data_IF_774429077931
#
_entry.id   IF_774429077931
#
_cell.length_a   1.000
_cell.length_b   1.000
_cell.length_c   1.000
_cell.angle_alpha   90.00
_cell.angle_beta   90.00
_cell.angle_gamma   90.00
#
_symmetry.space_group_name_H-M   'P 1'
#
loop_
_entity.id
_entity.type
_entity.pdbx_description
1 polymer ?
#
# COMPACT_ATOMS: atom_id res chain seq x y z
N UNK A 1 10.41 5.13 29.04
CA UNK A 1 9.90 5.71 27.77
C UNK A 1 10.26 4.92 27.04
N UNK A 2 9.51 4.42 26.23
CA UNK A 2 10.01 3.37 24.77
C UNK A 2 11.33 3.82 23.60
N UNK A 3 12.17 3.40 24.20
CA UNK A 3 13.71 3.58 23.35
C UNK A 3 13.55 4.56 22.10
N UNK A 4 14.00 5.36 21.48
CA UNK A 4 13.79 6.02 20.12
C UNK A 4 13.97 4.80 19.21
N UNK A 5 15.36 3.72 19.49
CA UNK A 5 15.29 2.42 17.90
C UNK A 5 14.09 2.01 18.02
N UNK A 6 13.31 1.77 18.85
CA UNK A 6 11.64 0.90 19.23
C UNK A 6 10.95 1.90 17.94
N UNK A 7 10.87 2.96 18.14
CA UNK A 7 10.33 3.75 17.44
C UNK A 7 10.67 4.02 15.83
N UNK A 8 12.04 3.65 15.39
CA UNK A 8 12.33 3.95 13.99
C UNK A 8 12.04 2.70 13.34
N UNK A 9 12.15 1.40 14.21
CA UNK A 9 12.38 0.25 14.04
C UNK A 9 10.24 -0.10 13.54
N UNK A 10 9.99 0.50 14.37
CA UNK A 10 8.22 0.55 14.28
C UNK A 10 7.90 0.80 12.71
N UNK A 11 8.59 2.59 12.96
CA UNK A 11 7.94 3.07 11.23
C UNK A 11 8.39 2.43 10.40
N UNK A 12 9.98 2.02 10.58
CA UNK A 12 10.48 1.23 9.18
C UNK A 12 9.42 -0.13 8.73
N UNK A 13 9.24 -0.56 9.74
CA UNK A 13 8.32 -1.55 9.21
C UNK A 13 7.08 -1.64 9.00
N UNK A 14 6.27 -0.25 10.01
CA UNK A 14 4.91 -0.07 8.37
C UNK A 14 5.20 0.74 7.62
N UNK A 15 6.25 0.97 7.29
CA UNK A 15 6.79 1.63 5.87
C UNK A 15 6.64 0.63 4.94
N UNK A 16 7.87 -0.71 5.32
CA UNK A 16 7.69 -1.63 4.33
C UNK A 16 6.36 -2.71 4.77
N UNK A 17 5.59 -2.39 5.24
CA UNK A 17 3.81 -2.66 5.47
C UNK A 17 3.16 -2.38 4.68
N UNK A 18 3.16 -1.07 4.42
CA UNK A 18 2.58 -0.50 3.01
C UNK A 18 2.67 -0.57 1.83
N UNK A 19 4.37 -0.65 1.39
CA UNK A 19 5.08 -1.15 0.18
C UNK A 19 4.37 -2.06 -0.15
N UNK A 20 4.26 -3.36 0.69
CA UNK A 20 4.35 -4.98 0.56
C UNK A 20 2.77 -4.58 -0.01
N UNK A 21 1.47 -3.88 0.76
CA UNK A 21 0.37 -3.93 0.46
C UNK A 21 -0.31 -3.42 -1.15
N UNK A 22 0.95 -2.37 -1.13
CA UNK A 22 0.61 -1.90 -2.61
C UNK A 22 1.07 -2.91 -3.59
N UNK A 23 2.43 -3.37 -3.50
CA UNK A 23 2.95 -4.48 -4.49
C UNK A 23 1.62 -5.44 -5.18
N UNK A 24 1.30 -6.00 -3.86
CA UNK A 24 0.76 -7.19 -3.85
C UNK A 24 -1.04 -6.87 -4.76
N UNK A 25 -1.57 -5.65 -4.30
CA UNK A 25 -2.76 -5.20 -4.93
C UNK A 25 -2.88 -4.82 -5.73
N UNK A 26 -2.13 -3.89 -6.37
CA UNK A 26 -1.75 -2.55 -7.40
C UNK A 26 -0.95 -3.85 -8.54
N UNK A 27 -0.27 -4.95 -7.62
CA UNK A 27 0.55 -5.79 -8.69
C UNK A 27 -0.86 -6.68 -9.43
N UNK A 28 -1.51 -7.51 -8.63
CA UNK A 28 -2.68 -7.99 -8.84
C UNK A 28 -3.69 -7.43 -9.89
N UNK A 29 -4.25 -6.37 -9.43
CA UNK A 29 -4.70 -5.35 -10.25
C UNK A 29 -3.91 -5.09 -11.71
N UNK A 30 -2.72 -4.52 -11.84
CA UNK A 30 -2.21 -4.62 -13.22
C UNK A 30 -2.12 -6.01 -13.87
N UNK A 31 -1.88 -7.56 -13.15
CA UNK A 31 -1.81 -8.75 -13.70
C UNK A 31 -3.06 -8.88 -14.81
N UNK A 32 -4.02 -7.95 -14.38
CA UNK A 32 -5.55 -8.63 -14.58
C UNK A 32 -5.53 -7.68 -15.93
N UNK A 33 -4.86 -6.68 -16.08
CA UNK A 33 -4.86 -5.42 -16.58
C UNK A 33 -4.10 -5.73 -18.31
N UNK A 34 -2.85 -6.25 -17.73
CA UNK A 34 -1.91 -6.53 -18.85
C UNK A 34 -2.37 -7.96 -19.33
N UNK A 35 -3.09 -8.75 -19.10
CA UNK A 35 -3.56 -10.07 -19.36
C UNK A 35 -2.98 -10.10 -20.91
N UNK A 36 -2.88 -9.69 -21.53
CA UNK A 36 -2.68 -10.19 -23.18
C UNK A 36 -0.66 -10.45 -23.33
N UNK A 37 -0.33 -9.43 -22.39
CA UNK A 37 1.49 -9.29 -22.17
C UNK A 37 1.72 -10.23 -21.60
N UNK A 38 2.72 -11.39 -22.03
CA UNK A 38 3.38 -12.52 -21.26
C UNK A 38 4.62 -11.72 -20.62
N UNK A 39 5.10 -11.07 -21.18
CA UNK A 39 6.72 -9.94 -20.33
C UNK A 39 6.31 -9.51 -19.24
N UNK A 40 5.16 -9.01 -19.25
CA UNK A 40 4.63 -7.84 -18.45
C UNK A 40 4.28 -8.36 -17.23
N UNK A 41 3.47 -10.00 -17.67
CA UNK A 41 2.66 -10.67 -16.90
C UNK A 41 3.93 -11.79 -15.34
N UNK A 42 4.76 -11.43 -16.70
CA UNK A 42 5.98 -12.60 -15.46
C UNK A 42 6.70 -11.31 -14.81
N UNK A 43 7.16 -10.30 -15.16
CA UNK A 43 7.70 -9.19 -14.35
C UNK A 43 6.42 -8.73 -13.16
N UNK A 44 5.44 -8.78 -13.56
CA UNK A 44 4.12 -8.20 -12.12
C UNK A 44 4.30 -9.48 -11.42
N UNK A 45 3.84 -10.68 -11.77
CA UNK A 45 4.23 -11.96 -10.73
C UNK A 45 5.64 -11.81 -9.91
N UNK A 46 6.61 -11.55 -10.41
CA UNK A 46 8.01 -11.36 -9.64
C UNK A 46 7.89 -10.19 -8.43
N UNK A 47 7.05 -9.00 -8.96
CA UNK A 47 6.75 -7.85 -8.22
C UNK A 47 5.62 -7.82 -7.09
N UNK A 48 4.63 -8.97 -7.17
CA UNK A 48 4.07 -9.47 -6.30
C UNK A 48 4.81 -10.24 -5.47
N UNK A 49 5.45 -11.50 -5.77
CA UNK A 49 6.64 -12.30 -5.03
C UNK A 49 7.20 -11.48 -3.89
N UNK A 50 7.53 -10.60 -4.64
CA UNK A 50 9.27 -9.39 -3.64
C UNK A 50 7.63 -8.48 -2.78
N UNK A 51 6.51 -8.38 -2.99
CA UNK A 51 5.58 -7.31 -2.08
C UNK A 51 5.33 -8.56 -1.40
N UNK A 52 4.72 -9.75 -1.24
CA UNK A 52 4.60 -10.61 -0.72
C UNK A 52 5.67 -11.17 0.43
N UNK A 53 6.95 -10.92 0.10
CA UNK A 53 8.27 -11.26 0.47
C UNK A 53 8.14 -10.70 1.65
N UNK A 54 8.57 -9.25 1.22
CA UNK A 54 8.55 -7.79 2.53
C UNK A 54 7.38 -7.92 2.91
N UNK A 55 6.00 -7.87 2.99
CA UNK A 55 5.04 -7.91 3.65
C UNK A 55 4.96 -9.17 5.00
N UNK A 56 5.45 -10.62 4.59
CA UNK A 56 6.04 -11.22 5.79
C UNK A 56 7.08 -10.75 6.47
N UNK A 57 8.17 -10.67 5.98
CA UNK A 57 9.20 -10.04 6.86
C UNK A 57 8.83 -8.53 7.64
N UNK A 58 8.22 -8.06 6.99
CA UNK A 58 7.38 -6.97 7.81
C UNK A 58 6.55 -7.31 9.23
N UNK A 59 5.68 -8.17 8.57
CA UNK A 59 4.75 -8.86 9.92
C UNK A 59 5.11 -9.50 11.08
N UNK A 60 6.12 -10.50 10.86
CA UNK A 60 7.25 -10.96 11.81
C UNK A 60 8.08 -10.04 11.96
N UNK A 61 8.62 -9.36 11.53
CA UNK A 61 9.40 -8.41 12.31
C UNK A 61 8.51 -7.33 13.57
N UNK A 62 7.49 -6.87 12.59
CA UNK A 62 6.23 -6.00 13.67
C UNK A 62 6.13 -6.71 15.20
N UNK A 63 5.50 -7.93 14.57
CA UNK A 63 5.48 -8.94 15.87
C UNK A 63 6.30 -8.91 16.74
N UNK A 64 7.48 -9.21 16.95
CA UNK A 64 8.80 -9.07 17.45
C UNK A 64 9.33 -7.89 18.29
N UNK A 65 9.05 -6.55 17.54
CA UNK A 65 9.04 -5.56 17.24
C UNK A 65 8.68 -4.86 18.58
N UNK A 66 7.07 -5.20 18.63
CA UNK A 66 6.12 -4.64 19.31
C UNK A 66 6.37 -5.28 20.77
N UNK A 67 6.35 -6.63 20.70
CA UNK A 67 7.15 -7.58 22.19
C UNK A 67 8.60 -6.67 22.68
N UNK A 68 9.43 -6.61 21.62
CA UNK A 68 10.32 -5.99 22.34
C UNK A 68 10.29 -4.64 23.19
N UNK A 69 9.36 -3.95 22.17
CA UNK A 69 8.91 -2.64 22.61
C UNK A 69 8.13 -2.71 24.10
N UNK A 70 7.79 -3.59 24.49
CA UNK A 70 6.57 -3.45 26.19
C UNK A 70 7.85 -4.41 26.67
N UNK A 71 8.65 -5.06 26.44
CA UNK A 71 9.69 -5.86 27.36
C UNK A 71 10.71 -4.60 27.92
N UNK A 72 10.79 -3.65 26.91
CA UNK A 72 12.08 -2.79 27.33
C UNK A 72 13.08 -2.87 27.56
N UNK A 73 13.64 -4.16 28.05
CA UNK A 73 15.24 -4.76 28.12
C UNK A 73 15.84 -4.69 27.49
N UNK A 74 16.27 -3.77 26.00
CA UNK A 74 17.06 -3.96 25.11
C UNK A 74 16.50 -4.98 23.93
N UNK A 75 17.30 -5.32 22.78
CA UNK A 75 17.13 -6.14 22.11
C UNK A 75 16.67 -7.67 22.08
N UNK A 76 17.29 -7.82 23.27
CA UNK A 76 17.00 -9.43 24.33
C UNK A 76 15.26 -9.43 24.33
N UNK A 77 14.55 -8.10 24.81
CA UNK A 77 13.63 -8.27 24.98
C UNK A 77 12.62 -8.44 23.96
N UNK A 78 13.15 -9.10 22.47
CA UNK A 78 12.21 -9.48 21.35
C UNK A 78 11.86 -10.65 21.68
N UNK A 79 12.60 -11.63 22.42
CA UNK A 79 12.24 -13.09 22.65
C UNK A 79 11.66 -13.36 24.37
N UNK A 80 11.21 -12.21 24.76
CA UNK A 80 10.21 -12.03 25.99
C UNK A 80 9.38 -13.39 26.11
N UNK A 81 9.26 -14.06 26.71
CA UNK A 81 7.76 -15.27 26.23
C UNK A 81 7.24 -15.00 27.27
N UNK A 82 6.76 -13.63 27.91
CA UNK A 82 5.66 -13.27 29.06
C UNK A 82 4.89 -12.12 28.21
N UNK A 83 5.57 -11.23 27.31
CA UNK A 83 5.05 -10.37 26.42
C UNK A 83 4.33 -11.00 24.98
N UNK A 84 5.33 -12.03 24.29
CA UNK A 84 4.82 -13.09 23.40
C UNK A 84 3.37 -13.65 23.72
N UNK A 85 3.10 -14.15 25.08
CA UNK A 85 2.00 -14.94 25.65
C UNK A 85 0.79 -13.33 25.97
N UNK A 86 0.96 -12.50 26.18
CA UNK A 86 0.14 -11.49 26.29
C UNK A 86 0.00 -10.91 24.84
N UNK A 87 1.09 -10.79 24.06
CA UNK A 87 0.51 -10.25 22.84
C UNK A 87 -0.28 -11.58 21.87
N UNK A 88 0.23 -12.40 22.20
CA UNK A 88 -0.74 -13.52 21.32
C UNK A 88 -2.59 -13.09 21.73
N UNK A 89 -2.58 -12.82 22.96
CA UNK A 89 -4.22 -12.99 23.16
C UNK A 89 -4.94 -11.54 23.22
N UNK A 90 -3.92 -10.49 22.86
CA UNK A 90 -4.52 -9.36 22.36
C UNK A 90 -5.38 -9.15 20.75
N UNK A 91 -6.32 -8.55 20.70
CA UNK A 91 -6.42 -8.75 18.69
C UNK A 91 -5.68 -7.94 18.00
N UNK A 92 -4.46 -7.56 18.70
CA UNK A 92 -3.10 -6.63 17.54
C UNK A 92 -2.59 -8.04 17.25
N UNK A 93 -1.82 -8.85 18.37
CA UNK A 93 -1.20 -9.96 18.17
C UNK A 93 -1.77 -10.63 17.21
N UNK A 94 -3.68 -11.14 16.74
CA UNK A 94 -3.99 -12.28 15.98
C UNK A 94 -4.08 -11.44 14.80
N UNK A 95 -3.96 -10.30 14.67
CA UNK A 95 -4.29 -9.50 13.36
C UNK A 95 -2.75 -9.67 13.15
N UNK A 96 -1.93 -9.35 13.70
CA UNK A 96 -0.49 -9.79 13.14
C UNK A 96 0.00 -10.84 12.34
N UNK A 97 -0.11 -12.49 13.38
CA UNK A 97 -0.05 -13.37 13.03
C UNK A 97 -0.88 -13.67 11.88
N UNK A 98 -2.44 -12.96 12.02
CA UNK A 98 -3.35 -13.34 10.68
C UNK A 98 -2.58 -12.76 9.67
N UNK A 99 -1.87 -11.44 9.21
CA UNK A 99 -1.07 -11.23 8.35
C UNK A 99 0.08 -12.02 7.80
N UNK A 100 0.66 -12.46 9.16
CA UNK A 100 1.62 -13.61 8.89
C UNK A 100 1.40 -14.57 8.10
N UNK A 101 0.37 -15.70 8.12
CA UNK A 101 0.02 -16.00 7.46
C UNK A 101 -0.94 -16.10 6.17
N UNK A 102 -1.71 -14.92 5.61
CA UNK A 102 -1.69 -14.67 4.67
C UNK A 102 -0.96 -14.12 4.07
N UNK A 103 0.10 -13.64 4.45
CA UNK A 103 1.70 -13.80 3.31
C UNK A 103 2.35 -14.14 3.04
N UNK A 104 1.92 -15.22 4.02
CA UNK A 104 2.82 -16.91 3.71
C UNK A 104 2.02 -17.61 2.39
N UNK A 105 0.59 -17.76 2.84
CA UNK A 105 -0.36 -18.74 1.90
C UNK A 105 -0.10 -17.85 0.69
N UNK A 106 -0.42 -16.73 0.72
CA UNK A 106 -0.19 -15.63 -0.76
C UNK A 106 0.92 -16.06 -1.37
N UNK A 107 2.43 -15.70 -0.50
CA UNK A 107 3.61 -15.66 -1.52
C UNK A 107 3.34 -17.55 -2.26
N UNK A 108 3.29 -18.45 -1.43
CA UNK A 108 3.51 -19.72 -1.86
C UNK A 108 2.45 -19.96 -3.21
N UNK A 109 1.02 -19.25 -3.14
CA UNK A 109 0.20 -19.23 -4.02
C UNK A 109 1.10 -18.76 -5.46
N UNK A 110 1.50 -17.70 -5.10
CA UNK A 110 2.51 -16.49 -6.59
C UNK A 110 3.48 -17.78 -7.03
N UNK A 111 3.97 -18.47 -5.92
CA UNK A 111 5.36 -19.25 -6.05
C UNK A 111 4.88 -20.07 -7.18
N UNK A 112 3.95 -20.93 -6.97
CA UNK A 112 3.34 -22.15 -7.97
C UNK A 112 3.19 -21.41 -9.38
N UNK A 113 1.49 -20.45 -9.34
CA UNK A 113 1.92 -19.80 -10.13
C UNK A 113 3.38 -19.21 -10.92
N UNK A 114 4.06 -18.66 -10.74
CA UNK A 114 5.47 -18.24 -10.87
C UNK A 114 5.93 -19.86 -11.64
N UNK A 115 6.05 -20.77 -11.19
CA UNK A 115 6.33 -22.21 -11.94
C UNK A 115 5.21 -22.47 -12.91
N UNK A 116 4.34 -22.68 -12.70
CA UNK A 116 2.58 -22.25 -13.89
C UNK A 116 3.44 -22.18 -15.06
N UNK A 117 4.23 -22.30 -16.42
CA UNK A 117 4.51 -21.45 -17.68
C UNK A 117 2.50 -21.06 -17.80
N UNK A 118 1.84 -21.19 -17.57
CA UNK A 118 0.99 -20.61 -17.82
C UNK A 118 0.35 -18.68 -17.51
N UNK A 119 0.09 -18.36 -18.00
CA UNK A 119 -0.14 -17.02 -17.97
C UNK A 119 -1.46 -16.51 -17.61
N UNK A 120 -2.57 -17.61 -18.23
CA UNK A 120 -3.98 -17.39 -18.19
C UNK A 120 -4.06 -17.36 -16.30
N UNK A 121 -5.06 -15.98 -16.34
CA UNK A 121 -6.02 -16.18 -15.06
C UNK A 121 -7.39 -17.18 -15.16
N UNK A 122 -7.31 -18.02 -13.93
CA UNK A 122 -8.69 -18.92 -13.68
C UNK A 122 -9.31 -18.09 -12.94
N UNK A 123 -11.06 -17.77 -13.10
CA UNK A 123 -12.07 -17.60 -12.29
C UNK A 123 -11.54 -17.36 -10.46
N UNK A 124 -11.45 -18.85 -10.73
CA UNK A 124 -10.57 -19.17 -9.07
C UNK A 124 -9.92 -18.65 -8.38
N UNK A 125 -8.22 -18.05 -9.49
CA UNK A 125 -7.06 -17.41 -9.49
C UNK A 125 -7.46 -16.01 -8.53
N UNK A 126 -8.30 -15.08 -9.22
CA UNK A 126 -9.42 -13.82 -8.98
C UNK A 126 -10.11 -13.94 -7.89
N UNK A 127 -10.71 -14.87 -7.08
CA UNK A 127 -11.52 -15.35 -6.11
C UNK A 127 -10.43 -15.26 -4.98
N UNK A 128 -9.44 -16.49 -5.47
CA UNK A 128 -8.47 -16.12 -4.29
C UNK A 128 -7.71 -14.98 -4.08
N UNK A 129 -7.48 -14.52 -5.08
CA UNK A 129 -6.75 -12.74 -4.57
C UNK A 129 -7.66 -11.85 -4.36
N UNK A 130 -9.28 -11.77 -3.89
CA UNK A 130 -9.86 -10.95 -3.13
C UNK A 130 -9.87 -11.87 -2.02
N UNK A 131 -10.07 -12.94 -1.64
CA UNK A 131 -10.21 -13.80 -0.18
C UNK A 131 -8.65 -13.17 0.43
N UNK A 132 -8.02 -12.92 0.22
CA UNK A 132 -6.49 -13.07 0.84
C UNK A 132 -6.59 -11.16 0.94
N UNK A 133 -6.61 -9.99 0.11
CA UNK A 133 -6.52 -8.76 0.04
C UNK A 133 -7.45 -8.08 0.80
N UNK A 134 -8.71 -8.52 0.92
CA UNK A 134 -9.79 -7.93 1.75
C UNK A 134 -9.10 -8.02 3.39
N UNK A 135 -8.99 -9.50 4.07
CA UNK A 135 -8.80 -9.54 5.25
C UNK A 135 -7.59 -8.63 5.66
N UNK A 136 -6.75 -8.53 5.22
CA UNK A 136 -4.91 -7.98 4.54
C UNK A 136 -5.60 -6.23 4.92
N UNK A 137 -5.93 -5.77 3.71
CA UNK A 137 -6.51 -4.52 4.27
C UNK A 137 -7.09 -4.02 5.72
N UNK A 138 -8.01 -5.23 5.60
CA UNK A 138 -9.43 -4.84 6.81
C UNK A 138 -8.22 -4.66 8.59
N UNK A 139 -6.95 -5.87 8.10
CA UNK A 139 -5.89 -5.52 9.54
C UNK A 139 -5.65 -4.43 9.69
N UNK A 140 -5.46 -3.09 8.99
CA UNK A 140 -4.75 -1.82 9.14
C UNK A 140 -5.67 -0.96 9.71
N UNK A 141 -7.09 -1.30 9.68
CA UNK A 141 -8.07 -0.73 10.64
C UNK A 141 -8.07 -1.25 12.17
N UNK A 142 -7.51 -2.45 12.35
CA UNK A 142 -7.61 -2.51 13.54
C UNK A 142 -6.07 -3.00 14.57
N UNK A 143 -4.85 -1.95 14.12
CA UNK A 143 -4.40 -1.66 14.77
C UNK A 143 -3.57 -0.23 15.20
N UNK A 144 -3.38 0.44 16.27
CA UNK A 144 -3.62 1.17 16.92
C UNK A 144 -4.35 2.24 17.05
N UNK A 145 -4.85 3.89 16.94
CA UNK A 145 -5.65 4.05 17.54
C UNK A 145 -6.59 4.23 16.58
N UNK A 146 -6.34 3.72 15.12
CA UNK A 146 -7.65 3.37 14.21
C UNK A 146 -8.48 2.25 14.58
N UNK A 147 -8.06 1.21 15.80
CA UNK A 147 -9.30 0.05 16.36
C UNK A 147 -10.19 0.94 17.29
N UNK A 148 -9.82 2.03 17.43
CA UNK A 148 -10.67 2.65 18.68
C UNK A 148 -11.61 3.58 17.61
N UNK A 149 -11.36 4.00 16.87
CA UNK A 149 -12.57 4.56 15.63
C UNK A 149 -13.98 3.83 15.51
N UNK A 150 -15.14 4.27 15.15
CA UNK A 150 -16.40 3.51 15.16
C UNK A 150 -16.01 2.65 13.75
N UNK A 151 -16.84 2.01 13.44
CA UNK A 151 -16.74 0.87 12.94
C UNK A 151 -17.12 1.31 11.35
N UNK A 152 -17.68 2.14 11.08
CA UNK A 152 -17.56 3.22 10.12
C UNK A 152 -16.74 3.61 9.22
N UNK A 153 -15.63 4.25 10.18
CA UNK A 153 -14.66 4.98 10.31
C UNK A 153 -13.20 3.71 9.40
N UNK A 154 -13.40 2.81 10.58
CA UNK A 154 -12.79 1.35 10.04
C UNK A 154 -12.90 0.45 8.97
N UNK A 155 -14.10 0.96 8.39
CA UNK A 155 -14.43 0.29 6.87
C UNK A 155 -13.97 1.79 5.78
N UNK A 156 -14.05 2.60 6.02
CA UNK A 156 -13.76 3.59 4.85
C UNK A 156 -12.21 3.63 4.87
N UNK A 157 -11.38 3.20 6.23
CA UNK A 157 -9.72 3.43 6.05
C UNK A 157 -9.32 2.13 5.21
N UNK A 158 -10.31 1.03 5.69
CA UNK A 158 -9.87 -0.27 5.01
C UNK A 158 -10.55 0.06 3.02
N UNK A 159 -11.36 0.63 2.85
CA UNK A 159 -11.47 1.05 1.70
C UNK A 159 -9.75 1.79 0.99
N UNK A 160 -9.91 2.47 2.09
CA UNK A 160 -8.93 3.64 1.31
C UNK A 160 -7.67 3.26 1.29
N UNK A 161 -7.21 2.09 2.29
CA UNK A 161 -6.11 1.56 1.85
C UNK A 161 -6.11 0.35 0.76
N UNK A 162 -7.18 -0.42 0.66
CA UNK A 162 -7.07 -1.29 -0.34
C UNK A 162 -7.17 -0.17 -1.98
N UNK A 163 -7.70 0.97 -2.09
CA UNK A 163 -8.36 1.80 -3.49
C UNK A 163 -6.74 2.31 -3.56
N UNK A 164 -5.80 2.83 -2.30
CA UNK A 164 -4.76 4.00 -2.96
C UNK A 164 -3.47 2.38 -2.95
N UNK A 165 -3.81 1.42 -2.46
CA UNK A 165 -2.57 0.38 -2.63
C UNK A 165 -2.82 -0.18 -3.98
N UNK A 166 -3.96 -0.32 -4.76
CA UNK A 166 -4.43 -0.55 -5.96
C UNK A 166 -3.67 0.63 -7.00
N UNK A 167 -3.97 2.02 -6.46
CA UNK A 167 -3.47 3.45 -7.28
C UNK A 167 -1.71 3.26 -7.60
N UNK A 168 -1.18 2.93 -5.83
CA UNK A 168 0.20 3.04 -6.13
C UNK A 168 1.20 1.97 -6.34
N UNK A 169 0.31 0.74 -6.18
CA UNK A 169 1.05 -0.51 -6.47
C UNK A 169 0.63 -0.58 -7.75
N UNK A 170 0.07 -0.05 -8.54
CA UNK A 170 0.01 0.01 -10.44
C UNK A 170 1.03 0.77 -11.11
N UNK A 171 1.28 1.53 -10.46
CA UNK A 171 2.56 2.74 -11.12
C UNK A 171 3.81 1.62 -11.49
N UNK A 172 4.15 1.18 -10.54
CA UNK A 172 5.82 0.42 -11.36
C UNK A 172 5.15 -0.44 -12.76
N UNK A 173 4.26 -1.40 -12.64
CA UNK A 173 3.68 -2.14 -13.81
C UNK A 173 3.86 -1.08 -15.06
N UNK A 174 2.95 0.03 -14.33
CA UNK A 174 2.72 1.04 -15.76
C UNK A 174 3.88 1.23 -16.38
N UNK A 175 5.27 1.96 -15.14
CA UNK A 175 6.58 2.16 -15.84
C UNK A 175 7.12 0.97 -16.38
N UNK A 176 7.02 -0.29 -16.22
CA UNK A 176 7.37 -1.48 -17.00
C UNK A 176 6.95 -1.93 -18.46
N UNK A 177 5.71 -0.87 -18.37
CA UNK A 177 4.27 -1.32 -19.89
C UNK A 177 5.25 -0.11 -20.29
N UNK A 178 5.81 1.19 -20.05
CA UNK A 178 6.48 2.30 -21.20
C UNK A 178 7.35 2.32 -21.74
N UNK A 179 8.40 0.78 -20.64
CA UNK A 179 9.51 0.16 -21.30
C UNK A 179 9.63 -0.68 -22.08
N UNK A 180 8.09 -1.54 -22.23
CA UNK A 180 8.04 -3.19 -23.17
C UNK A 180 6.95 -2.49 -24.23
N UNK A 181 6.28 -1.62 -23.91
CA UNK A 181 4.66 -1.60 -25.35
C UNK A 181 5.10 -0.25 -25.52
N UNK A 182 4.81 0.12 -26.87
CA UNK A 182 4.79 1.46 -27.70
C UNK A 182 3.44 1.25 -28.55
N UNK A 183 3.17 3.12 -29.15
CA UNK A 183 2.11 2.84 -30.25
C UNK A 183 0.86 2.60 -29.27
N UNK A 184 0.08 2.32 -30.23
CA UNK A 184 -1.39 1.70 -29.86
C UNK A 184 -1.52 1.07 -28.24
N UNK A 185 -0.70 0.07 -28.45
CA UNK A 185 -0.63 -1.13 -27.22
C UNK A 185 -0.81 -0.31 -25.98
N UNK A 186 0.38 0.62 -25.63
CA UNK A 186 0.59 1.00 -24.57
C UNK A 186 -0.51 1.90 -24.00
N UNK A 187 -1.10 3.22 -25.61
CA UNK A 187 -1.98 4.02 -25.57
C UNK A 187 -3.35 3.65 -24.55
N UNK A 188 -3.87 2.07 -25.02
CA UNK A 188 -5.53 1.60 -24.86
C UNK A 188 -5.05 1.18 -23.24
N UNK A 189 -3.65 0.83 -23.22
CA UNK A 189 -3.95 0.20 -21.53
C UNK A 189 -3.86 1.17 -20.63
N UNK A 190 -2.83 1.87 -21.00
CA UNK A 190 -2.70 3.66 -19.88
C UNK A 190 -4.15 4.66 -20.06
N UNK A 191 -5.07 4.42 -21.48
CA UNK A 191 -6.38 4.88 -20.90
C UNK A 191 -7.50 4.10 -20.43
N UNK A 192 -7.54 2.94 -20.62
CA UNK A 192 -7.96 2.01 -19.63
C UNK A 192 -7.38 2.30 -18.16
N UNK A 193 -6.42 2.32 -17.66
CA UNK A 193 -6.15 2.54 -16.52
C UNK A 193 -6.50 4.00 -16.26
N UNK A 194 -6.31 4.91 -16.85
CA UNK A 194 -6.68 6.65 -17.03
C UNK A 194 -8.26 6.78 -16.07
N UNK A 195 -9.25 5.93 -16.78
CA UNK A 195 -10.80 5.83 -16.66
C UNK A 195 -10.97 4.93 -15.30
N UNK A 196 -10.22 3.90 -15.14
CA UNK A 196 -10.43 2.99 -14.21
C UNK A 196 -9.91 3.85 -12.24
N UNK A 197 -8.26 4.56 -12.72
CA UNK A 197 -7.94 5.45 -11.89
C UNK A 197 -8.97 6.55 -11.25
N UNK A 198 -9.23 7.00 -12.44
CA UNK A 198 -10.41 8.22 -11.98
C UNK A 198 -11.33 8.02 -11.01
N UNK A 199 -12.35 6.68 -11.16
CA UNK A 199 -12.66 6.18 -10.03
C UNK A 199 -12.47 6.08 -9.14
N UNK A 200 -11.18 5.26 -8.95
CA UNK A 200 -10.54 4.93 -7.79
C UNK A 200 -10.52 6.21 -7.21
N UNK A 201 -9.84 7.19 -7.84
CA UNK A 201 -9.01 8.63 -7.12
C UNK A 201 -10.37 9.23 -6.17
N UNK A 202 -11.66 9.23 -7.12
CA UNK A 202 -12.95 9.32 -6.40
C UNK A 202 -13.54 9.03 -4.94
N UNK A 203 -13.51 8.12 -4.79
CA UNK A 203 -12.97 7.19 -4.12
C UNK A 203 -12.69 7.13 -2.87
N UNK A 204 -11.30 7.34 -3.07
CA UNK A 204 -9.90 7.99 -2.09
C UNK A 204 -10.34 9.31 -1.68
N UNK A 205 -10.92 10.61 -2.16
CA UNK A 205 -10.86 11.44 -2.12
C UNK A 205 -12.14 11.46 -0.79
N UNK A 206 -13.39 10.72 -1.29
CA UNK A 206 -14.76 10.58 -0.47
C UNK A 206 -14.26 10.15 1.19
N UNK A 207 -13.51 8.95 0.76
CA UNK A 207 -12.96 8.09 2.20
C UNK A 207 -11.86 8.84 2.90
N UNK A 208 -11.04 9.64 2.01
CA UNK A 208 -10.35 10.11 3.18
C UNK A 208 -10.42 11.79 3.87
N UNK A 209 -11.67 12.05 2.83
CA UNK A 209 -12.33 13.57 3.54
C UNK A 209 -13.00 13.02 4.65
N UNK A 210 -14.15 12.08 4.56
CA UNK A 210 -14.33 11.23 5.43
C UNK A 210 -13.89 11.04 7.07
N UNK A 211 -13.09 10.07 6.69
CA UNK A 211 -12.07 9.85 7.58
C UNK A 211 -11.32 11.11 8.61
N UNK A 212 -11.05 11.92 7.63
CA UNK A 212 -10.30 13.55 8.07
C UNK A 212 -11.24 14.20 9.28
N UNK A 213 -12.79 14.15 8.78
CA UNK A 213 -13.62 14.94 9.43
C UNK A 213 -13.52 13.97 11.20
N UNK A 214 -14.02 12.94 11.00
CA UNK A 214 -13.89 11.92 12.25
C UNK A 214 -12.80 11.88 12.88
N UNK A 215 -11.61 12.54 12.37
CA UNK A 215 -10.17 12.28 13.04
C UNK A 215 -9.99 13.92 13.93
N UNK A 216 -10.72 14.71 13.09
CA UNK A 216 -10.41 15.93 13.46
C UNK A 216 -11.38 16.73 14.41
N UNK A 217 -11.58 16.92 15.49
CA UNK A 217 -12.93 17.48 15.99
C UNK A 217 -12.92 19.12 15.53
N UNK A 218 -11.85 20.29 15.48
CA UNK A 218 -11.75 21.13 14.60
C UNK A 218 -10.74 21.50 14.21
N UNK A 219 -10.78 23.20 13.72
CA UNK A 219 -9.82 23.29 12.68
C UNK A 219 -8.59 23.51 13.47
N UNK A 220 -8.59 23.93 14.88
CA UNK A 220 -7.10 24.34 15.63
C UNK A 220 -6.37 22.99 15.84
N UNK A 221 -6.66 21.78 15.95
CA UNK A 221 -6.29 20.66 15.99
C UNK A 221 -5.41 20.49 14.46
N UNK A 222 -5.95 20.71 13.82
CA UNK A 222 -5.27 20.91 12.28
C UNK A 222 -4.04 21.63 12.38
N UNK A 223 -4.14 22.64 12.79
CA UNK A 223 -3.06 23.86 12.50
C UNK A 223 -2.14 24.03 14.08
N UNK A 224 -2.31 23.74 14.49
CA UNK A 224 -1.42 23.90 16.12
C UNK A 224 -0.93 22.70 16.63
N UNK A 225 -1.41 21.66 16.15
CA UNK A 225 -0.77 20.12 16.55
C UNK A 225 0.32 19.53 15.50
N UNK A 226 1.65 18.82 16.16
CA UNK A 226 2.71 18.35 15.37
C UNK A 226 1.74 17.37 14.15
N UNK A 227 0.46 16.40 14.25
CA UNK A 227 0.09 15.20 14.04
C UNK A 227 -0.50 16.15 13.13
N UNK A 228 -1.36 17.38 13.16
CA UNK A 228 -1.90 18.40 11.93
C UNK A 228 -0.77 18.92 11.00
N UNK A 229 0.22 18.87 11.43
CA UNK A 229 1.31 19.59 10.48
C UNK A 229 1.46 18.90 9.40
N UNK A 230 1.82 17.31 10.15
CA UNK A 230 2.02 16.20 9.19
C UNK A 230 1.06 16.05 7.99
N UNK A 231 -0.72 15.87 8.64
CA UNK A 231 -1.68 15.86 7.93
C UNK A 231 -1.75 16.87 6.97
N UNK A 232 -1.25 18.17 6.59
CA UNK A 232 -0.88 18.72 5.75
C UNK A 232 -0.18 18.78 5.10
N UNK A 233 0.68 18.25 5.74
CA UNK A 233 2.00 17.99 4.54
C UNK A 233 1.92 16.91 3.59
N UNK A 234 0.79 15.74 4.24
CA UNK A 234 0.57 14.39 3.22
C UNK A 234 -0.69 14.93 2.23
N UNK A 235 -1.54 15.91 2.87
CA UNK A 235 -2.42 16.86 1.94
C UNK A 235 -1.71 17.28 0.58
N UNK A 236 -0.78 18.18 1.11
CA UNK A 236 0.01 18.47 -0.30
C UNK A 236 0.65 17.80 -1.03
N UNK A 237 1.37 16.44 -0.40
CA UNK A 237 1.70 15.86 -1.39
C UNK A 237 0.42 14.75 -2.09
N UNK A 238 -0.25 14.97 -1.92
CA UNK A 238 -1.61 14.00 -2.27
C UNK A 238 -2.48 14.84 -3.22
N UNK A 239 -1.96 16.38 -3.29
CA UNK A 239 -2.27 17.73 -4.42
C UNK A 239 -1.43 17.64 -5.62
N UNK A 240 -0.15 17.18 -5.31
CA UNK A 240 0.67 17.24 -6.28
C UNK A 240 1.02 16.10 -7.28
N UNK A 241 0.96 15.10 -6.60
CA UNK A 241 0.55 13.83 -7.37
C UNK A 241 -0.92 13.88 -8.04
N UNK A 242 -1.57 14.75 -7.32
CA UNK A 242 -3.03 14.02 -8.54
C UNK A 242 -2.70 15.05 -9.57
N UNK A 243 -2.61 16.46 -9.49
CA UNK A 243 -2.21 17.39 -10.90
C UNK A 243 -1.38 16.74 -11.62
N UNK A 244 0.03 15.64 -11.11
CA UNK A 244 0.55 14.85 -11.74
C UNK A 244 0.07 14.03 -12.70
N UNK A 245 -0.91 13.15 -12.28
CA UNK A 245 -1.63 12.08 -12.76
C UNK A 245 -2.85 12.90 -13.93
N UNK A 246 -3.25 13.74 -13.63
CA UNK A 246 -4.37 14.74 -14.00
C UNK A 246 -3.69 14.74 -15.54
N UNK A 247 -2.25 15.58 -15.39
CA UNK A 247 -1.43 15.74 -16.55
C UNK A 247 -1.17 14.88 -17.40
N UNK A 248 -0.92 13.87 -16.73
CA UNK A 248 -0.52 12.44 -17.29
C UNK A 248 -1.54 11.62 -18.59
N UNK A 249 -2.69 11.70 -17.56
CA UNK A 249 -3.92 11.60 -18.45
C UNK A 249 -4.56 12.28 -19.60
N UNK A 250 -4.17 13.49 -19.24
CA UNK A 250 -5.02 14.45 -20.45
C UNK A 250 -3.94 15.50 -21.21
N UNK A 251 -2.81 15.28 -21.22
CA UNK A 251 -1.80 15.39 -22.02
C UNK A 251 -0.83 14.04 -22.65
N UNK A 252 -0.23 13.03 -21.67
CA UNK A 252 0.73 12.24 -22.10
C UNK A 252 0.13 11.50 -22.68
N UNK A 253 -1.11 10.85 -22.13
CA UNK A 253 -1.82 9.48 -23.00
C UNK A 253 -2.32 9.72 -23.83
N UNK A 254 -2.87 10.89 -24.43
CA UNK A 254 -3.68 11.00 -25.78
C UNK A 254 -2.29 11.10 -27.35
N UNK A 255 -1.07 11.47 -26.40
CA UNK A 255 0.49 11.79 -27.49
C UNK A 255 0.97 10.38 -27.69
N UNK A 256 0.27 9.44 -26.95
CA UNK A 256 1.24 7.84 -26.75
C UNK A 256 1.43 7.30 -28.45
N UNK A 257 0.77 8.04 -29.38
CA UNK A 257 0.96 7.34 -31.08
C UNK A 257 2.53 8.23 -31.34
N UNK A 258 3.43 9.10 -30.52
CA UNK A 258 4.64 9.57 -31.06
C UNK A 258 5.38 8.79 -29.70
N UNK A 259 5.87 8.36 -30.32
CA UNK A 259 7.31 7.34 -29.32
C UNK A 259 7.90 7.67 -27.97
N UNK A 260 8.37 9.03 -28.61
CA UNK A 260 9.03 9.62 -27.28
C UNK A 260 7.77 9.98 -26.28
N UNK A 261 6.71 10.23 -26.28
CA UNK A 261 5.88 10.28 -25.44
C UNK A 261 5.60 8.91 -24.15
N UNK A 262 6.02 7.94 -24.84
CA UNK A 262 5.92 7.08 -23.61
C UNK A 262 7.01 6.92 -23.14
N UNK A 263 8.28 7.44 -23.15
CA UNK A 263 9.56 8.01 -22.51
C UNK A 263 8.98 9.10 -21.73
N UNK A 264 8.89 9.86 -21.76
CA UNK A 264 8.49 11.05 -21.12
C UNK A 264 6.74 10.74 -20.06
N UNK A 265 6.39 10.02 -20.60
CA UNK A 265 5.33 9.34 -19.59
C UNK A 265 5.82 8.29 -18.76
N UNK A 266 6.94 7.51 -18.90
CA UNK A 266 8.03 6.68 -17.95
C UNK A 266 8.68 7.44 -16.84
N UNK A 267 9.26 8.48 -17.14
CA UNK A 267 9.23 9.71 -16.23
C UNK A 267 8.18 10.00 -15.62
N UNK A 268 7.30 10.71 -15.60
CA UNK A 268 6.46 10.90 -14.84
C UNK A 268 5.96 9.76 -13.74
N UNK A 269 5.26 8.86 -14.27
CA UNK A 269 5.58 7.97 -12.98
C UNK A 269 5.98 7.86 -12.23
N UNK A 270 7.31 7.62 -12.83
CA UNK A 270 8.53 7.69 -11.59
C UNK A 270 8.34 9.09 -10.56
N UNK A 271 8.20 10.17 -11.25
CA UNK A 271 8.29 11.13 -10.12
C UNK A 271 6.49 10.64 -9.28
N UNK A 272 5.74 10.41 -10.21
CA UNK A 272 4.25 9.69 -8.98
C UNK A 272 4.73 8.96 -8.24
N UNK A 273 5.69 8.18 -8.42
CA UNK A 273 6.08 6.92 -7.47
C UNK A 273 7.07 7.82 -6.50
N UNK A 274 7.54 8.75 -6.13
CA UNK A 274 8.50 9.31 -5.60
C UNK A 274 7.92 10.28 -4.51
N UNK A 275 6.50 10.41 -5.08
CA UNK A 275 6.03 11.19 -4.38
C UNK A 275 5.04 10.49 -3.47
N UNK A 276 4.20 9.54 -3.83
CA UNK A 276 3.75 8.51 -3.26
C UNK A 276 4.50 7.65 -2.50
N UNK A 277 6.20 7.31 -2.56
CA UNK A 277 6.81 6.87 -1.86
C UNK A 277 6.76 8.23 -0.12
N UNK A 278 6.87 9.23 -0.40
CA UNK A 278 6.68 10.59 0.14
C UNK A 278 5.41 10.69 1.39
N UNK A 279 4.13 10.53 0.74
CA UNK A 279 3.03 9.75 1.44
C UNK A 279 3.16 8.92 2.58
N UNK A 280 3.50 7.78 1.59
CA UNK A 280 3.70 6.72 2.64
C UNK A 280 4.43 6.54 3.75
N UNK A 281 5.74 7.62 3.53
CA UNK A 281 6.77 7.50 4.68
C UNK A 281 5.99 8.40 5.84
N UNK A 282 5.66 9.70 5.35
CA UNK A 282 4.69 10.95 5.66
C UNK A 282 3.54 10.21 6.87
N UNK A 283 2.90 9.00 6.22
CA UNK A 283 1.57 8.61 6.95
C UNK A 283 1.80 7.64 7.84
N UNK A 284 3.64 7.22 7.69
CA UNK A 284 4.12 6.06 8.83
C UNK A 284 4.54 6.70 9.87
N UNK A 285 5.07 7.84 9.85
CA UNK A 285 6.16 8.92 10.63
C UNK A 285 4.80 9.08 11.11
N UNK A 286 3.38 10.46 11.00
CA UNK A 286 2.77 10.89 11.55
C UNK A 286 1.91 10.21 12.50
N UNK A 287 1.88 8.74 11.82
CA UNK A 287 1.15 7.83 12.62
C UNK A 287 2.08 6.62 13.84
N UNK A 288 3.16 6.94 13.97
CA UNK A 288 4.18 6.15 14.82
C UNK A 288 5.14 6.86 15.60
N UNK A 289 5.34 8.10 15.43
CA UNK A 289 6.38 8.74 16.08
C UNK A 289 5.91 10.21 16.44
N UNK A 290 4.92 10.48 15.99
CA UNK A 290 4.21 11.54 16.38
C UNK A 290 3.04 11.24 17.49
N UNK A 291 1.93 10.55 16.87
CA UNK A 291 1.11 10.01 17.08
C UNK A 291 -0.53 10.79 17.23
N UNK A 292 -1.50 10.73 17.56
CA UNK A 292 -2.14 11.31 17.51
C UNK A 292 -2.45 11.70 18.85
N UNK A 293 -2.50 12.82 19.73
CA UNK A 293 -2.84 13.23 21.43
C UNK A 293 -4.45 12.88 21.56
#
# INVERSE_FOLDING_TARGET
MISEYWIGLTWLSKVTLYLSMAFITGGAFCYLLFNRFISLKKSILQYMCFGAGLGLISSIAGFFILVGSFADSGFAGIFNTTYIQILLNTVTGQMLIGRILIFLVFLLLLFIKFTQKTTQTSMFERFLFGLFLLPLAYSFSQTGHAANLPFFAQILLTVHVLFISVWMGALYPLFKATRQLEGLALKDRTHLFGQIAGFIVGILIVCGASVAVLLFKDIDTLTSTPYGYGFILKILFVGCILLLAAFNKWFFTPQLHKPQFGRYLGYAILFEMSIGLMILFTTAYITTVVGIE
#
